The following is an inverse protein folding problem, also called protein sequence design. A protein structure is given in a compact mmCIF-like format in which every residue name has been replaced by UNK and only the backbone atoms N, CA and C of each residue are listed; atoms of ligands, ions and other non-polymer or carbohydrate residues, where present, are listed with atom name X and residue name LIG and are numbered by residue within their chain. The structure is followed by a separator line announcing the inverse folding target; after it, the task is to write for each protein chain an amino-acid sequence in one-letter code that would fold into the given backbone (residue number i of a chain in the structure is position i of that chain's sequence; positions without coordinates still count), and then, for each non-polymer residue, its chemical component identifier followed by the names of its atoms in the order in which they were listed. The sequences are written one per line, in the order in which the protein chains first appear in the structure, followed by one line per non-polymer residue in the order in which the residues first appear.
data_IF_562322839537
#
_entry.id   IF_562322839537
#
_cell.length_a   1.000
_cell.length_b   1.000
_cell.length_c   1.000
_cell.angle_alpha   90.00
_cell.angle_beta   90.00
_cell.angle_gamma   90.00
#
_symmetry.space_group_name_H-M   'P 1'
#
loop_
_entity.id
_entity.type
_entity.pdbx_description
1 polymer ?
#
# COMPACT_ATOMS: atom_id res chain seq x y z
N UNK A 1 -24.85 -40.07 -39.75
CA UNK A 1 -23.81 -39.40 -38.16
C UNK A 1 -24.20 -38.02 -38.64
N UNK A 2 -24.89 -37.60 -38.07
CA UNK A 2 -25.76 -35.94 -37.69
C UNK A 2 -24.37 -35.42 -36.88
N UNK A 3 -23.66 -34.32 -37.70
CA UNK A 3 -22.33 -33.47 -36.89
C UNK A 3 -24.19 -32.84 -35.46
N UNK A 4 -23.99 -32.99 -34.70
CA UNK A 4 -24.22 -32.09 -33.82
C UNK A 4 -23.91 -30.93 -33.27
N UNK A 5 -23.68 -29.74 -34.05
CA UNK A 5 -23.27 -28.86 -34.06
C UNK A 5 -23.84 -28.07 -32.45
N UNK A 6 -22.84 -28.13 -31.64
CA UNK A 6 -23.37 -27.50 -30.20
C UNK A 6 -23.96 -26.19 -30.36
N UNK A 7 -25.19 -25.52 -29.84
CA UNK A 7 -25.73 -24.61 -30.35
C UNK A 7 -24.94 -23.52 -29.93
N UNK A 8 -25.01 -22.16 -30.90
CA UNK A 8 -24.05 -21.04 -30.23
C UNK A 8 -24.83 -20.46 -29.55
N UNK A 9 -25.10 -20.13 -28.03
CA UNK A 9 -25.46 -19.41 -27.34
C UNK A 9 -25.24 -18.09 -27.88
N UNK A 10 -25.65 -17.30 -27.88
CA UNK A 10 -26.22 -15.71 -28.30
C UNK A 10 -25.25 -14.88 -26.72
N UNK A 11 -24.00 -14.73 -27.08
CA UNK A 11 -23.59 -13.78 -26.14
C UNK A 11 -24.38 -12.61 -26.32
N UNK A 12 -24.65 -12.59 -24.81
CA UNK A 12 -25.80 -11.12 -24.42
C UNK A 12 -24.73 -9.99 -24.27
N UNK A 13 -25.86 -8.65 -24.95
CA UNK A 13 -25.60 -8.14 -25.42
C UNK A 13 -24.63 -7.42 -24.42
N UNK A 14 -23.14 -6.96 -25.07
CA UNK A 14 -22.00 -6.90 -24.20
C UNK A 14 -21.81 -5.60 -23.51
N UNK A 15 -21.71 -5.70 -21.92
CA UNK A 15 -21.76 -4.90 -21.17
C UNK A 15 -20.48 -3.94 -21.94
N UNK A 16 -20.80 -2.22 -21.62
CA UNK A 16 -19.39 -1.44 -21.92
C UNK A 16 -18.08 -2.17 -21.22
N UNK A 17 -16.91 -1.84 -22.12
CA UNK A 17 -15.54 -2.30 -21.15
C UNK A 17 -14.98 -1.15 -20.51
N UNK A 18 -15.07 -1.67 -18.94
CA UNK A 18 -14.75 -0.77 -18.16
C UNK A 18 -13.46 0.14 -18.80
N UNK A 19 -13.34 1.66 -18.50
CA UNK A 19 -12.67 2.22 -18.98
C UNK A 19 -11.14 2.58 -17.76
N UNK A 20 -11.09 1.83 -16.82
CA UNK A 20 -10.13 1.72 -16.10
C UNK A 20 -9.31 0.00 -16.27
N UNK A 21 -10.48 -0.59 -16.93
CA UNK A 21 -9.90 -2.49 -17.21
C UNK A 21 -8.86 -2.42 -18.03
N UNK A 22 -8.10 -1.72 -19.00
CA UNK A 22 -7.25 -1.71 -19.44
C UNK A 22 -5.71 -1.26 -18.77
N UNK A 23 -6.26 -0.09 -18.07
CA UNK A 23 -5.02 0.34 -16.62
C UNK A 23 -4.72 -1.16 -15.50
N UNK A 24 -6.23 -1.53 -15.30
CA UNK A 24 -6.18 -2.11 -14.47
C UNK A 24 -4.98 -3.77 -14.53
N UNK A 25 -5.40 -3.89 -15.95
CA UNK A 25 -4.61 -5.23 -16.52
C UNK A 25 -3.09 -4.84 -17.03
N UNK A 26 -2.68 -3.55 -17.11
CA UNK A 26 -1.67 -3.30 -17.52
C UNK A 26 -0.54 -2.93 -16.39
N UNK A 27 -1.13 -3.24 -15.02
CA UNK A 27 -0.72 -2.50 -14.27
C UNK A 27 0.66 -3.49 -13.22
N UNK A 28 1.32 -3.07 -13.03
CA UNK A 28 2.46 -3.88 -12.34
C UNK A 28 1.99 -4.03 -10.67
N UNK A 29 1.47 -5.13 -10.26
CA UNK A 29 1.53 -5.22 -8.63
C UNK A 29 2.47 -5.86 -8.07
N UNK A 30 3.75 -5.73 -8.66
CA UNK A 30 4.97 -6.42 -7.92
C UNK A 30 5.52 -5.75 -7.10
N UNK A 31 4.67 -3.78 -7.18
CA UNK A 31 5.04 -2.68 -5.95
C UNK A 31 4.80 -3.25 -4.32
N UNK A 32 5.51 -2.48 -3.99
CA UNK A 32 5.75 -2.68 -2.32
C UNK A 32 5.15 -1.27 -1.70
N UNK A 33 4.45 -1.13 -0.94
CA UNK A 33 4.06 -0.07 -0.29
C UNK A 33 4.87 0.36 0.93
N UNK A 34 5.87 0.98 1.46
CA UNK A 34 6.52 1.27 2.82
C UNK A 34 6.08 2.68 2.98
N UNK A 35 5.99 2.67 4.33
CA UNK A 35 5.07 4.20 5.15
C UNK A 35 5.95 5.18 5.26
N UNK A 36 6.83 5.16 4.57
CA UNK A 36 7.93 6.46 4.68
C UNK A 36 7.94 7.81 4.91
N UNK A 37 6.44 7.87 4.61
CA UNK A 37 6.59 9.73 5.14
C UNK A 37 5.12 9.46 6.20
N UNK A 38 5.71 10.87 7.19
CA UNK A 38 4.47 10.63 8.05
C UNK A 38 3.86 12.32 8.14
N UNK A 39 2.64 12.12 8.07
CA UNK A 39 1.93 13.65 8.47
C UNK A 39 1.56 13.49 9.67
N UNK A 40 2.16 14.82 10.70
CA UNK A 40 1.85 14.96 11.93
C UNK A 40 0.83 15.82 12.12
N UNK A 41 -0.23 16.16 11.08
CA UNK A 41 -1.55 16.60 11.08
C UNK A 41 -2.09 15.79 11.25
N UNK A 42 -2.42 15.14 10.58
CA UNK A 42 -2.76 13.41 10.35
C UNK A 42 -2.10 12.25 11.57
N UNK A 43 -1.23 12.46 12.32
CA UNK A 43 -1.07 11.27 12.80
C UNK A 43 -0.70 10.18 12.46
N UNK A 44 -0.44 10.11 11.23
CA UNK A 44 -0.31 8.93 10.19
C UNK A 44 0.73 9.05 9.69
N UNK A 45 1.39 7.61 9.28
CA UNK A 45 1.97 6.94 8.01
C UNK A 45 1.90 6.69 6.92
N UNK A 46 2.27 6.44 5.63
CA UNK A 46 1.45 6.54 4.66
C UNK A 46 3.20 6.30 3.65
N UNK A 47 2.59 5.76 2.12
CA UNK A 47 3.94 5.75 1.53
C UNK A 47 3.69 6.56 -0.09
N UNK A 48 4.72 7.35 -0.11
CA UNK A 48 5.02 8.10 -0.88
C UNK A 48 4.40 8.14 -2.49
N UNK A 49 4.44 6.81 -2.96
CA UNK A 49 3.42 6.74 -4.10
C UNK A 49 1.96 6.26 -3.95
N UNK A 50 1.47 5.99 -2.99
CA UNK A 50 0.08 5.98 -2.49
C UNK A 50 -0.85 7.71 -2.71
N UNK A 51 0.43 8.48 -1.80
CA UNK A 51 -0.17 9.81 -1.30
C UNK A 51 1.24 11.02 -2.06
N UNK A 52 0.99 11.31 -3.27
CA UNK A 52 2.16 12.22 -4.13
C UNK A 52 1.57 13.40 -3.41
N UNK A 53 0.51 13.35 -2.98
CA UNK A 53 -0.21 14.86 -3.00
C UNK A 53 -0.79 15.45 -1.59
N UNK A 54 -0.17 14.64 -0.42
CA UNK A 54 -1.32 14.51 0.51
C UNK A 54 -1.20 16.00 1.46
N UNK A 55 -0.18 16.85 1.55
CA UNK A 55 -0.69 18.16 1.86
C UNK A 55 -1.17 19.10 0.82
N UNK A 56 -1.46 19.13 -0.19
CA UNK A 56 -2.38 20.05 -1.35
C UNK A 56 -3.33 19.50 -1.06
N UNK A 57 -4.34 18.40 -0.58
CA UNK A 57 -5.58 17.64 -0.72
C UNK A 57 -5.81 17.49 0.55
N UNK A 58 -5.15 17.39 1.83
CA UNK A 58 -5.43 16.99 3.05
C UNK A 58 -5.70 18.40 3.68
N UNK A 59 -4.41 19.04 3.54
CA UNK A 59 -4.04 20.30 4.34
C UNK A 59 -4.13 21.58 3.26
N UNK A 60 -5.28 22.28 2.69
CA UNK A 60 -5.06 23.21 2.01
C UNK A 60 -4.78 24.59 2.81
N UNK A 61 -3.92 25.26 2.32
CA UNK A 61 -3.34 27.01 3.27
C UNK A 61 -2.93 26.37 4.37
N UNK A 62 -2.57 24.78 5.01
CA UNK A 62 -2.09 25.12 6.25
C UNK A 62 -0.04 24.75 5.75
N UNK A 63 0.63 24.84 6.57
CA UNK A 63 2.22 24.28 6.33
C UNK A 63 1.86 22.94 6.14
N UNK A 64 3.64 22.81 5.48
CA UNK A 64 3.46 21.24 5.16
C UNK A 64 3.67 20.71 6.62
N UNK A 65 2.80 19.83 7.30
CA UNK A 65 3.92 19.31 8.73
C UNK A 65 4.29 17.43 8.67
N UNK A 66 4.60 17.70 7.51
CA UNK A 66 4.84 16.32 6.64
C UNK A 66 6.35 15.93 6.54
N UNK A 67 6.70 14.71 6.83
CA UNK A 67 8.18 14.68 7.18
C UNK A 67 8.10 13.40 6.43
N UNK A 68 9.59 13.24 5.75
CA UNK A 68 10.33 12.40 5.27
C UNK A 68 10.87 11.52 6.25
N UNK A 69 10.45 10.14 6.61
CA UNK A 69 11.75 9.16 7.34
C UNK A 69 12.64 8.49 6.36
N UNK A 70 13.71 8.86 6.75
CA UNK A 70 14.83 7.92 6.17
C UNK A 70 15.68 7.14 6.88
N UNK A 71 16.34 5.74 5.84
CA UNK A 71 17.03 5.63 7.00
C UNK A 71 18.57 6.15 7.01
N UNK A 72 19.24 6.03 8.18
CA UNK A 72 20.40 6.37 8.24
C UNK A 72 20.88 5.28 9.09
N UNK A 73 22.55 4.92 8.19
CA UNK A 73 22.93 3.66 8.72
C UNK A 73 22.05 2.27 8.83
N UNK A 74 21.43 1.83 10.48
CA UNK A 74 20.69 0.72 10.79
C UNK A 74 19.42 1.04 11.48
N UNK A 75 18.94 2.48 11.13
CA UNK A 75 17.79 3.04 11.80
C UNK A 75 17.05 4.22 10.92
N UNK A 76 15.74 4.33 11.85
CA UNK A 76 15.07 5.66 11.15
C UNK A 76 15.15 6.68 11.56
N UNK A 77 15.24 7.93 10.75
CA UNK A 77 15.41 9.22 11.21
C UNK A 77 14.81 10.35 10.73
N UNK A 78 14.78 11.61 10.85
CA UNK A 78 13.99 12.32 10.80
C UNK A 78 15.12 13.63 10.60
N UNK A 79 14.58 14.45 9.58
CA UNK A 79 15.38 15.88 9.64
C UNK A 79 14.86 16.57 10.91
N UNK A 80 15.78 17.39 11.71
CA UNK A 80 15.66 18.15 12.30
C UNK A 80 14.92 19.74 12.27
N UNK A 81 15.38 20.12 10.64
CA UNK A 81 14.45 21.43 9.99
C UNK A 81 13.07 20.72 9.48
N UNK A 82 12.82 19.71 9.09
CA UNK A 82 11.48 19.81 8.52
C UNK A 82 10.51 19.26 9.74
N UNK A 83 10.48 18.36 11.08
CA UNK A 83 10.43 18.48 12.34
C UNK A 83 9.73 20.14 13.00
N UNK A 84 10.74 21.18 13.08
CA UNK A 84 10.64 22.30 13.07
C UNK A 84 9.19 22.94 13.37
N UNK A 85 8.95 23.32 14.40
CA UNK A 85 7.40 24.30 14.07
C UNK A 85 6.17 23.28 14.01
N UNK A 86 6.57 22.13 14.13
CA UNK A 86 5.24 21.11 14.19
C UNK A 86 4.70 20.86 15.28
N UNK A 87 4.97 21.43 16.60
CA UNK A 87 4.40 21.73 17.30
C UNK A 87 5.01 20.70 18.83
N UNK A 88 5.97 19.95 18.38
CA UNK A 88 6.54 19.65 19.87
C UNK A 88 7.78 19.95 19.67
N UNK A 89 8.45 19.62 21.42
CA UNK A 89 9.24 20.50 21.36
C UNK A 89 10.69 19.38 21.61
N UNK A 90 11.36 19.72 21.06
CA UNK A 90 12.85 18.86 20.31
C UNK A 90 13.64 19.19 21.25
N UNK A 91 13.66 19.68 22.05
CA UNK A 91 14.75 20.29 22.74
C UNK A 91 15.68 19.34 23.57
N UNK A 92 16.95 18.78 24.21
CA UNK A 92 17.50 18.16 24.62
C UNK A 92 17.58 16.60 23.74
N UNK A 93 16.79 16.33 22.70
CA UNK A 93 17.45 15.43 21.56
C UNK A 93 18.77 15.38 21.05
N UNK A 94 19.86 14.41 20.47
CA UNK A 94 20.13 14.57 19.56
C UNK A 94 20.30 14.51 18.78
N UNK A 95 21.12 15.39 18.15
CA UNK A 95 20.77 15.75 16.63
C UNK A 95 22.38 15.61 15.84
N UNK A 96 22.23 14.48 14.90
CA UNK A 96 23.23 13.92 14.63
C UNK A 96 23.76 14.45 12.95
N UNK A 97 24.81 14.40 11.94
CA UNK A 97 25.04 14.90 10.59
C UNK A 97 24.63 13.89 10.07
N UNK A 98 24.17 13.66 8.59
CA UNK A 98 23.63 12.99 7.62
C UNK A 98 23.70 13.96 6.92
N UNK A 99 24.92 13.28 5.59
CA UNK A 99 24.74 14.44 4.28
C UNK A 99 24.58 15.88 4.40
N UNK A 100 25.57 16.70 5.74
CA UNK A 100 25.18 17.53 5.49
C UNK A 100 23.74 18.37 6.76
N UNK A 101 22.70 17.51 6.44
CA UNK A 101 21.52 17.84 7.14
C UNK A 101 22.00 17.51 8.66
N UNK A 102 20.90 17.70 10.03
CA UNK A 102 20.76 17.41 11.02
C UNK A 102 19.96 16.25 11.35
N UNK A 103 19.96 15.27 11.87
CA UNK A 103 18.96 14.29 11.84
C UNK A 103 18.39 13.70 13.28
N UNK A 104 17.36 13.63 13.86
CA UNK A 104 16.96 12.78 14.89
C UNK A 104 16.74 11.38 14.73
N UNK A 105 16.91 10.87 15.26
CA UNK A 105 16.70 9.17 15.66
C UNK A 105 15.25 9.11 15.66
N UNK A 106 14.11 8.72 15.48
CA UNK A 106 12.80 7.81 16.01
C UNK A 106 13.20 7.10 16.95
N UNK A 107 13.93 6.11 17.19
CA UNK A 107 14.07 4.77 18.07
C UNK A 107 15.82 5.65 18.50
N UNK A 108 15.73 3.61 19.46
CA UNK A 108 17.09 3.92 20.26
C UNK A 108 18.10 2.79 19.17
N UNK A 109 19.28 3.24 18.91
CA UNK A 109 20.35 2.79 17.91
C UNK A 109 20.46 0.87 18.75
N UNK A 110 20.23 0.47 17.80
CA UNK A 110 20.18 -1.10 18.59
C UNK A 110 21.93 -1.41 18.51
N UNK A 111 22.59 -1.23 17.36
CA UNK A 111 24.14 -1.35 17.28
C UNK A 111 24.71 0.23 17.06
N UNK A 112 25.84 0.53 18.45
CA UNK A 112 26.37 1.15 18.95
C UNK A 112 27.75 1.66 17.88
N UNK A 113 28.04 2.85 17.60
CA UNK A 113 28.83 3.21 17.05
C UNK A 113 30.12 3.71 18.58
N UNK A 114 31.26 2.93 18.30
CA UNK A 114 32.27 3.48 19.11
C UNK A 114 32.84 4.77 19.23
N UNK A 115 31.98 5.10 20.49
CA UNK A 115 32.47 6.43 20.91
C UNK A 115 32.75 6.94 22.23
N UNK A 116 34.00 7.67 22.41
CA UNK A 116 34.84 8.11 23.49
C UNK A 116 33.67 8.81 24.49
N UNK A 117 32.75 9.70 24.18
CA UNK A 117 31.91 10.38 25.41
C UNK A 117 31.34 9.71 26.56
N UNK A 118 31.64 10.60 27.80
CA UNK A 118 31.17 10.41 29.21
C UNK A 118 29.49 10.71 29.32
N UNK A 119 28.74 11.05 28.12
CA UNK A 119 27.56 11.29 28.53
C UNK A 119 26.92 10.38 28.11
N UNK A 120 25.89 10.26 28.82
CA UNK A 120 24.62 8.96 29.32
C UNK A 120 23.58 9.40 28.59
N UNK A 121 22.48 9.13 28.01
CA UNK A 121 21.48 9.47 27.76
C UNK A 121 20.76 8.82 29.18
N UNK A 122 19.45 9.11 29.47
CA UNK A 122 18.15 8.85 30.78
C UNK A 122 18.51 7.14 30.46
N UNK A 123 18.53 6.87 29.08
CA UNK A 123 18.14 4.98 29.19
C UNK A 123 19.34 4.26 29.19
N UNK A 124 20.59 4.76 29.67
CA UNK A 124 21.78 4.40 29.87
C UNK A 124 22.87 4.48 28.52
N UNK A 125 22.42 5.07 27.58
CA UNK A 125 23.22 4.86 26.35
C UNK A 125 24.11 6.50 26.00
N UNK A 126 25.09 5.60 25.61
CA UNK A 126 26.13 6.62 25.25
C UNK A 126 25.26 7.78 23.96
N UNK A 127 25.49 8.94 24.20
CA UNK A 127 25.43 10.35 23.42
C UNK A 127 27.03 10.89 22.23
N UNK A 128 26.74 11.07 21.29
CA UNK A 128 27.33 11.60 20.41
C UNK A 128 27.46 13.06 20.61
N UNK A 129 26.84 14.20 21.73
CA UNK A 129 26.76 15.18 21.97
C UNK A 129 26.42 15.75 23.19
N UNK A 130 26.62 16.69 23.62
CA UNK A 130 25.76 17.82 24.80
C UNK A 130 24.34 17.65 24.52
N UNK A 131 23.89 16.24 25.09
CA UNK A 131 22.08 16.36 24.62
C UNK A 131 21.89 15.59 25.76
N UNK A 132 20.24 15.43 26.38
CA UNK A 132 19.80 15.14 27.09
C UNK A 132 19.18 13.38 26.72
N UNK A 133 18.63 13.18 25.69
CA UNK A 133 18.17 12.13 25.24
C UNK A 133 18.73 11.59 24.05
N UNK A 134 19.29 10.39 23.58
CA UNK A 134 19.81 9.97 22.16
C UNK A 134 18.44 10.04 21.06
N UNK A 135 17.45 9.49 21.07
CA UNK A 135 16.47 9.94 20.24
C UNK A 135 15.31 10.15 20.55
N UNK A 136 14.19 10.48 20.06
CA UNK A 136 12.92 10.85 20.10
C UNK A 136 11.75 9.99 20.95
N UNK A 137 12.06 8.86 20.84
CA UNK A 137 11.68 7.80 21.80
C UNK A 137 12.30 7.69 23.12
N UNK A 138 13.39 7.96 23.41
CA UNK A 138 14.21 8.11 24.95
C UNK A 138 12.93 9.68 25.58
N UNK A 139 13.03 10.49 24.55
CA UNK A 139 12.66 12.00 25.29
C UNK A 139 11.32 11.44 25.31
N UNK A 140 10.32 11.19 24.59
CA UNK A 140 9.31 10.64 24.61
C UNK A 140 8.82 9.76 26.18
N UNK A 141 9.14 8.93 26.38
CA UNK A 141 9.35 7.83 27.66
C UNK A 141 9.39 8.76 28.85
N UNK A 142 10.75 10.54 28.91
CA UNK A 142 11.29 10.54 30.15
C UNK A 142 11.20 12.07 29.94
N UNK A 143 10.27 12.19 29.45
CA UNK A 143 9.56 13.92 29.52
C UNK A 143 8.02 13.26 29.32
N UNK A 144 7.37 13.67 30.71
CA UNK A 144 5.60 13.11 30.52
C UNK A 144 4.96 14.43 29.53
N UNK A 145 5.18 15.38 30.20
CA UNK A 145 4.19 16.48 29.69
C UNK A 145 4.48 17.23 27.89
N UNK A 146 3.74 17.92 27.71
CA UNK A 146 4.16 18.77 26.36
C UNK A 146 2.93 18.38 25.12
N UNK A 147 3.28 19.37 24.55
CA UNK A 147 2.11 19.40 23.25
C UNK A 147 2.87 18.10 21.95
N UNK A 148 1.23 17.75 21.44
CA UNK A 148 1.37 16.69 20.43
C UNK A 148 2.04 15.52 20.79
N UNK A 149 2.51 15.40 21.74
CA UNK A 149 3.18 13.91 22.10
C UNK A 149 2.25 12.52 21.97
N UNK A 150 1.09 12.68 21.99
CA UNK A 150 0.51 11.05 21.18
C UNK A 150 0.75 11.25 19.55
N UNK A 151 0.86 12.26 18.95
CA UNK A 151 1.37 12.50 17.47
C UNK A 151 2.17 11.83 17.60
N UNK A 152 3.28 11.94 18.10
CA UNK A 152 4.78 11.43 18.43
C UNK A 152 5.02 10.32 18.79
N UNK A 153 4.35 9.76 19.89
CA UNK A 153 4.18 8.09 20.04
C UNK A 153 3.66 7.51 18.92
N UNK A 154 2.63 8.04 18.00
CA UNK A 154 2.33 7.24 16.63
C UNK A 154 3.79 7.47 15.76
N UNK A 155 4.23 8.36 15.71
CA UNK A 155 5.65 8.65 15.28
C UNK A 155 6.52 7.34 15.39
N UNK A 156 6.40 7.29 17.26
CA UNK A 156 7.70 6.12 17.55
C UNK A 156 7.15 5.02 17.46
N UNK A 157 5.49 4.84 17.47
CA UNK A 157 4.97 3.53 17.37
C UNK A 157 5.04 2.99 15.58
N UNK A 158 5.05 3.53 14.90
CA UNK A 158 5.37 3.08 13.25
C UNK A 158 6.35 2.54 12.75
N UNK A 159 5.97 1.00 12.28
CA UNK A 159 7.06 0.24 11.70
C UNK A 159 7.03 0.75 10.46
N UNK A 160 8.62 1.73 10.28
CA UNK A 160 8.88 2.35 8.92
C UNK A 160 9.70 0.89 8.17
N UNK A 161 9.95 -0.12 8.32
CA UNK A 161 10.54 -1.46 7.40
C UNK A 161 9.61 -1.59 7.17
N UNK A 162 8.78 -2.15 7.55
CA UNK A 162 7.45 -2.85 6.88
C UNK A 162 7.21 -2.69 5.63
N UNK A 163 7.51 -3.15 4.25
CA UNK A 163 7.35 -3.17 3.37
C UNK A 163 6.08 -4.21 2.93
N UNK A 164 4.99 -2.82 2.69
CA UNK A 164 3.61 -3.65 2.27
C UNK A 164 3.51 -3.80 0.97
N UNK A 165 2.84 -5.29 0.24
CA UNK A 165 2.09 -5.58 -0.93
C UNK A 165 1.03 -4.97 -0.85
N UNK A 166 0.56 -4.45 -1.83
CA UNK A 166 -0.63 -3.61 -2.83
C UNK A 166 -1.56 -4.87 -2.51
N UNK A 167 -2.67 -4.47 -2.00
CA UNK A 167 -3.71 -5.24 -1.73
C UNK A 167 -5.17 -4.02 -2.24
N UNK A 168 -5.21 -3.42 -2.82
CA UNK A 168 -6.07 -2.66 -3.18
C UNK A 168 -5.89 -1.56 -4.70
N UNK A 169 -6.55 -1.75 -5.49
CA UNK A 169 -6.54 -0.70 -6.63
C UNK A 169 -7.61 0.14 -6.88
N UNK A 170 -7.39 1.75 -6.89
CA UNK A 170 -8.21 2.53 -7.14
C UNK A 170 -8.28 2.89 -9.43
N UNK A 171 -9.92 2.67 -9.05
CA UNK A 171 -9.92 2.63 -10.65
C UNK A 171 -10.23 4.27 -10.78
N UNK A 172 -10.53 5.03 -9.95
CA UNK A 172 -10.06 6.72 -10.32
C UNK A 172 -8.44 7.32 -10.32
N UNK A 173 -7.77 6.59 -9.49
CA UNK A 173 -6.40 6.98 -9.45
C UNK A 173 -5.61 5.66 -10.58
N UNK A 174 -6.15 4.61 -10.78
CA UNK A 174 -5.72 3.83 -11.57
C UNK A 174 -4.47 3.22 -10.86
N UNK A 175 -4.25 3.16 -9.84
CA UNK A 175 -2.35 2.56 -9.37
C UNK A 175 -2.98 1.49 -8.03
N UNK A 176 -2.09 0.57 -7.44
CA UNK A 176 -2.33 -0.03 -6.31
C UNK A 176 -1.78 0.58 -5.54
N UNK A 177 -2.38 -0.01 -4.28
CA UNK A 177 -2.08 0.87 -3.22
C UNK A 177 -2.28 -0.39 -2.12
N UNK A 178 -1.79 -0.61 -0.68
CA UNK A 178 -1.88 -1.45 0.57
C UNK A 178 -2.76 -0.55 1.34
N UNK A 179 -3.84 -1.25 1.69
CA UNK A 179 -5.18 -0.38 2.27
C UNK A 179 -4.28 -0.42 3.87
N UNK A 180 -3.67 -1.34 4.62
CA UNK A 180 -2.88 -1.18 5.97
C UNK A 180 -1.96 0.53 5.15
N UNK A 181 -1.18 0.90 4.32
CA UNK A 181 -0.49 2.43 4.06
C UNK A 181 -1.78 3.42 3.90
N UNK A 182 -2.87 3.02 3.03
CA UNK A 182 -3.79 4.25 3.18
C UNK A 182 -5.15 3.75 3.74
N UNK A 183 -5.60 3.56 4.48
CA UNK A 183 -6.43 2.94 5.51
C UNK A 183 -8.51 3.56 5.12
N UNK A 184 -8.01 5.13 4.76
CA UNK A 184 -9.05 5.61 3.94
C UNK A 184 -8.59 5.87 2.91
N UNK A 185 -8.63 5.52 1.72
CA UNK A 185 -7.89 5.85 0.42
C UNK A 185 -9.41 6.71 -0.22
N UNK A 186 -10.10 6.60 0.20
CA UNK A 186 -11.58 7.54 -0.61
C UNK A 186 -11.35 8.64 -0.01
N UNK A 187 -11.87 8.82 1.31
CA UNK A 187 -12.15 9.80 2.09
C UNK A 187 -10.85 10.82 1.93
N UNK A 188 -9.98 10.17 2.03
CA UNK A 188 -8.93 11.15 1.71
C UNK A 188 -8.31 11.91 0.01
N UNK A 189 -8.52 10.86 -0.66
CA UNK A 189 -8.05 11.35 -1.75
C UNK A 189 -9.17 11.79 -3.22
N UNK A 190 -10.32 11.15 -2.90
CA UNK A 190 -11.25 11.18 -3.33
C UNK A 190 -12.20 11.80 -2.41
N UNK A 191 -12.53 13.07 -2.06
CA UNK A 191 -13.18 13.30 -0.81
C UNK A 191 -14.61 13.67 -1.87
N UNK A 192 -15.77 13.66 -1.23
CA UNK A 192 -17.26 13.91 -2.06
C UNK A 192 -17.46 12.76 -2.88
N UNK A 193 -16.88 11.87 -3.27
CA UNK A 193 -17.08 10.67 -3.87
C UNK A 193 -17.81 9.27 -2.17
N UNK A 194 -18.76 9.14 -2.12
CA UNK A 194 -19.22 8.41 -1.76
C UNK A 194 -18.87 6.77 -2.45
N UNK A 195 -18.68 6.37 -1.94
CA UNK A 195 -17.93 4.71 -2.17
C UNK A 195 -18.83 3.44 -1.26
N UNK A 196 -20.14 4.00 -1.08
CA UNK A 196 -20.46 2.48 -0.12
C UNK A 196 -20.70 1.31 -0.26
N UNK A 197 -20.45 0.88 -1.54
CA UNK A 197 -20.40 -0.54 -1.80
C UNK A 197 -18.63 -0.71 -2.30
N UNK A 198 -17.61 0.29 -2.27
CA UNK A 198 -16.66 0.08 -2.80
C UNK A 198 -16.29 -0.44 -4.11
N UNK A 199 -17.35 0.62 -5.11
CA UNK A 199 -17.35 0.41 -6.26
C UNK A 199 -15.80 1.19 -7.26
N UNK A 200 -15.22 2.14 -6.29
CA UNK A 200 -13.88 2.31 -7.08
C UNK A 200 -12.37 1.73 -6.51
N UNK A 201 -12.72 0.80 -5.56
CA UNK A 201 -11.95 0.07 -5.07
C UNK A 201 -11.74 -1.76 -5.41
N UNK A 202 -10.63 -1.53 -5.96
CA UNK A 202 -10.48 -3.35 -6.12
C UNK A 202 -9.51 -4.43 -5.01
N UNK A 203 -10.39 -5.16 -4.77
CA UNK A 203 -9.64 -5.71 -3.89
C UNK A 203 -8.41 -6.64 -5.07
N UNK A 204 -7.32 -6.99 -4.82
CA UNK A 204 -6.27 -7.82 -4.89
C UNK A 204 -5.79 -8.52 -3.97
N UNK A 205 -5.43 -10.28 -4.47
CA UNK A 205 -4.87 -11.12 -3.28
C UNK A 205 -3.93 -12.34 -4.08
N UNK A 206 -2.38 -12.22 -3.45
CA UNK A 206 -2.01 -12.68 -4.14
C UNK A 206 -2.01 -14.29 -3.79
N UNK A 207 -2.32 -15.50 -4.28
CA UNK A 207 -2.25 -16.63 -4.83
C UNK A 207 -1.12 -17.27 -4.22
N UNK A 208 -1.30 -17.98 -2.52
CA UNK A 208 -0.10 -18.31 -1.72
C UNK A 208 1.04 -19.28 -2.19
N UNK A 209 0.68 -20.24 -3.09
CA UNK A 209 1.71 -20.79 -3.33
C UNK A 209 2.36 -20.83 -5.21
N UNK A 210 1.36 -19.97 -6.19
CA UNK A 210 1.95 -19.60 -6.94
C UNK A 210 1.87 -18.51 -7.42
N UNK A 211 1.76 -17.47 -6.53
CA UNK A 211 2.05 -15.53 -6.29
C UNK A 211 1.35 -14.90 -7.40
N UNK A 212 0.51 -15.55 -8.10
CA UNK A 212 -0.48 -14.81 -9.57
C UNK A 212 -1.24 -14.06 -8.62
N UNK A 213 -1.62 -12.85 -9.37
CA UNK A 213 -2.90 -11.86 -8.32
C UNK A 213 -4.12 -12.34 -8.95
N UNK A 214 -4.87 -12.29 -7.78
CA UNK A 214 -6.39 -12.44 -8.06
C UNK A 214 -6.84 -11.09 -7.78
N UNK A 215 -8.65 -11.10 -7.96
CA UNK A 215 -9.12 -10.47 -7.76
C UNK A 215 -10.76 -11.17 -7.12
N UNK A 216 -11.69 -10.63 -6.07
CA UNK A 216 -12.95 -10.98 -5.66
C UNK A 216 -13.40 -10.88 -7.02
N UNK A 217 -14.81 -12.05 -7.03
CA UNK A 217 -15.62 -11.30 -7.77
C UNK A 217 -16.57 -10.56 -7.62
N UNK A 218 -16.90 -9.93 -6.22
CA UNK A 218 -17.65 -8.84 -6.22
C UNK A 218 -16.59 -7.42 -5.69
N UNK A 219 -17.20 -5.88 -6.01
CA UNK A 219 -16.32 -5.28 -5.52
C UNK A 219 -16.51 -4.15 -6.88
N UNK A 220 -15.60 -3.60 -7.01
CA UNK A 220 -15.44 -2.40 -8.13
C UNK A 220 -15.61 -2.85 -9.77
N UNK A 221 -15.62 -4.22 -10.08
CA UNK A 221 -16.36 -4.73 -10.98
C UNK A 221 -17.11 -5.71 -11.64
N UNK A 222 -18.01 -4.93 -12.06
CA UNK A 222 -19.63 -5.34 -12.30
C UNK A 222 -19.01 -6.95 -12.40
N UNK A 223 -20.46 -7.55 -12.32
CA UNK A 223 -20.39 -9.07 -12.21
C UNK A 223 -20.41 -9.53 -13.83
N UNK A 224 -21.24 -8.81 -14.92
CA UNK A 224 -21.10 -9.24 -16.13
C UNK A 224 -19.64 -8.94 -16.71
N UNK A 225 -18.73 -8.89 -15.81
CA UNK A 225 -17.33 -8.43 -16.73
C UNK A 225 -16.97 -10.14 -16.07
N UNK A 226 -17.10 -10.98 -15.45
CA UNK A 226 -16.72 -12.06 -14.69
C UNK A 226 -16.87 -13.18 -15.49
N UNK A 227 -18.43 -12.88 -16.41
CA UNK A 227 -19.16 -13.74 -16.96
C UNK A 227 -18.21 -14.73 -17.73
N UNK A 228 -18.00 -16.13 -17.33
CA UNK A 228 -17.34 -17.34 -18.63
C UNK A 228 -16.12 -17.11 -18.01
N UNK A 229 -15.27 -16.29 -17.00
CA UNK A 229 -14.21 -16.49 -16.28
C UNK A 229 -14.39 -17.49 -15.50
N UNK A 230 -13.12 -18.49 -15.52
CA UNK A 230 -13.02 -19.49 -14.70
C UNK A 230 -12.65 -18.64 -13.48
N UNK A 231 -13.63 -19.31 -12.03
CA UNK A 231 -13.42 -19.08 -10.86
C UNK A 231 -12.55 -19.80 -9.91
N UNK A 232 -11.77 -19.51 -9.43
CA UNK A 232 -11.04 -20.23 -8.38
C UNK A 232 -11.79 -20.02 -6.83
N UNK A 233 -11.71 -21.08 -6.23
CA UNK A 233 -12.07 -21.16 -4.16
C UNK A 233 -10.72 -21.13 -3.49
N UNK A 234 -10.60 -19.84 -2.75
CA UNK A 234 -9.44 -20.29 -2.05
C UNK A 234 -10.00 -19.97 -0.49
N UNK A 235 -9.60 -20.82 0.33
CA UNK A 235 -10.38 -20.69 1.94
C UNK A 235 -11.60 -20.42 1.90
N UNK A 236 -12.86 -20.63 0.71
CA UNK A 236 -14.01 -20.11 0.75
C UNK A 236 -14.42 -19.07 0.32
N UNK A 237 -13.40 -18.35 -0.45
CA UNK A 237 -13.47 -16.74 -1.49
C UNK A 237 -13.33 -17.14 -2.94
N UNK A 238 -14.43 -16.73 -3.48
CA UNK A 238 -14.11 -17.13 -4.92
C UNK A 238 -13.75 -15.85 -5.33
N UNK A 239 -12.55 -16.14 -5.95
CA UNK A 239 -11.39 -15.64 -6.31
C UNK A 239 -11.44 -15.67 -8.22
N UNK A 240 -10.63 -14.41 -9.00
CA UNK A 240 -10.99 -14.22 -9.91
C UNK A 240 -9.32 -14.40 -11.01
N UNK A 241 -8.48 -15.39 -11.72
CA UNK A 241 -7.17 -14.56 -12.18
C UNK A 241 -7.17 -13.52 -12.93
N UNK A 242 -6.66 -12.34 -12.44
CA UNK A 242 -5.85 -11.23 -13.76
C UNK A 242 -5.16 -11.00 -14.77
N UNK A 243 -4.19 -12.14 -14.48
CA UNK A 243 -3.36 -12.54 -15.72
C UNK A 243 -3.29 -13.76 -15.70
N UNK A 244 -2.84 -14.79 -17.31
CA UNK A 244 -3.03 -15.79 -17.40
C UNK A 244 -2.24 -16.62 -16.17
N UNK A 245 -2.06 -17.39 -15.34
CA UNK A 245 -1.82 -18.48 -14.46
C UNK A 245 -1.48 -19.90 -14.58
N UNK A 246 -0.39 -20.32 -14.35
CA UNK A 246 -0.22 -21.73 -15.16
C UNK A 246 -1.01 -22.81 -14.81
N UNK A 247 -2.17 -23.05 -13.75
CA UNK A 247 -2.65 -24.00 -13.54
C UNK A 247 -3.59 -24.58 -14.45
N UNK A 248 -3.34 -25.28 -15.40
CA UNK A 248 -4.37 -26.38 -15.96
C UNK A 248 -4.94 -27.46 -15.32
N UNK A 249 -6.22 -27.38 -15.92
CA UNK A 249 -6.64 -28.62 -15.30
C UNK A 249 -6.63 -29.77 -16.23
N UNK A 250 -6.80 -31.09 -16.42
CA UNK A 250 -6.59 -32.34 -16.83
C UNK A 250 -7.45 -32.60 -17.84
N UNK A 251 -8.97 -32.11 -17.85
CA UNK A 251 -10.08 -32.41 -18.40
C UNK A 251 -11.20 -30.53 -18.26
N UNK A 252 -11.80 -30.47 -19.64
CA UNK A 252 -12.25 -28.85 -19.66
C UNK A 252 -12.65 -28.28 -21.33
N UNK A 253 -13.02 -27.04 -20.95
CA UNK A 253 -13.25 -26.14 -22.10
C UNK A 253 -11.78 -25.80 -22.39
N UNK A 254 -11.82 -25.26 -23.52
CA UNK A 254 -10.18 -24.65 -23.81
C UNK A 254 -10.17 -22.95 -24.24
N UNK A 255 -9.67 -22.55 -23.11
CA UNK A 255 -9.71 -20.82 -23.54
C UNK A 255 -8.94 -20.58 -24.55
N UNK A 256 -8.51 -19.65 -25.09
CA UNK A 256 -8.30 -19.04 -26.26
C UNK A 256 -6.52 -18.92 -26.23
N UNK A 257 -6.33 -19.02 -25.19
CA UNK A 257 -4.67 -18.78 -24.74
C UNK A 257 -4.07 -20.84 -24.66
N UNK A 258 -4.85 -21.30 -25.53
CA UNK A 258 -4.54 -22.88 -25.34
C UNK A 258 -4.64 -23.63 -23.89
N UNK A 259 -5.43 -22.73 -22.98
CA UNK A 259 -5.42 -23.66 -21.07
C UNK A 259 -6.84 -24.57 -21.47
N UNK A 260 -6.37 -25.45 -20.82
CA UNK A 260 -8.05 -26.36 -20.55
C UNK A 260 -7.67 -25.41 -19.07
N UNK A 261 -9.06 -25.13 -18.89
CA UNK A 261 -10.54 -24.77 -18.18
C UNK A 261 -11.43 -26.03 -17.55
N UNK A 262 -11.70 -25.47 -16.50
CA UNK A 262 -13.34 -25.78 -15.98
C UNK A 262 -14.73 -25.91 -16.81
N UNK A 263 -15.49 -26.85 -17.29
CA UNK A 263 -16.32 -26.76 -18.38
C UNK A 263 -17.57 -25.42 -17.63
N UNK A 264 -18.29 -25.00 -18.82
CA UNK A 264 -19.04 -23.81 -17.99
C UNK A 264 -18.21 -22.86 -18.25
N UNK A 265 -16.91 -22.55 -18.37
CA UNK A 265 -16.45 -21.43 -18.45
C UNK A 265 -15.47 -21.56 -19.83
N UNK A 266 -15.29 -20.17 -20.45
CA UNK A 266 -14.73 -19.54 -21.69
C UNK A 266 -13.00 -19.18 -21.67
N UNK A 267 -12.63 -18.28 -20.58
CA UNK A 267 -11.98 -17.94 -20.11
C UNK A 267 -11.18 -18.26 -18.99
N UNK A 268 -9.71 -18.25 -18.74
CA UNK A 268 -8.80 -18.58 -17.62
C UNK A 268 -8.61 -17.30 -16.40
N UNK A 269 -8.75 -16.36 -17.47
CA UNK A 269 -8.67 -15.23 -16.34
C UNK A 269 -9.06 -13.77 -17.47
N UNK A 270 -9.36 -12.82 -16.18
CA UNK A 270 -9.66 -11.30 -17.07
C UNK A 270 -8.87 -10.77 -18.13
N UNK A 271 -7.75 -11.18 -17.86
CA UNK A 271 -6.42 -10.53 -19.25
C UNK A 271 -7.06 -11.57 -20.43
N UNK A 272 -7.47 -12.64 -20.43
CA UNK A 272 -7.83 -13.76 -21.63
C UNK A 272 -9.06 -13.08 -22.01
N UNK A 273 -10.15 -12.56 -21.17
CA UNK A 273 -11.57 -12.31 -21.71
C UNK A 273 -11.46 -11.02 -22.20
N UNK A 274 -10.62 -10.15 -21.70
CA UNK A 274 -9.99 -8.74 -22.52
C UNK A 274 -9.72 -8.46 -23.63
N UNK A 275 -8.89 -10.10 -23.84
CA UNK A 275 -8.13 -9.70 -25.28
C UNK A 275 -8.98 -10.56 -26.44
N UNK A 276 -10.38 -11.39 -26.33
CA UNK A 276 -10.88 -11.76 -26.97
C UNK A 276 -12.04 -11.52 -27.44
N UNK A 277 -13.04 -10.84 -25.77
CA UNK A 277 -14.23 -10.71 -25.94
C UNK A 277 -14.10 -8.59 -26.88
N UNK A 278 -13.40 -8.23 -25.78
CA UNK A 278 -13.04 -6.91 -26.15
C UNK A 278 -12.26 -5.80 -27.44
N UNK A 279 -11.52 -6.93 -28.04
CA UNK A 279 -10.56 -6.40 -28.97
C UNK A 279 -10.95 -6.72 -30.38
#
# INVERSE_FOLDING_TARGET
MDDEQAPAYPLPPSAPRPTFLHSFLAHDFSGTCCPVIFCFLCARSFCRSCCQGHSSKHHPGRRPSIVEVTQFRRDWVVSAEDVDGVGYNWNGIQRVKNHGKKVLYIRRLLVKPQHNMPLTCKCGDRMQCRASFCCIGCRLNNVLSGQRRDVVAVLVATNFSEARLANQFCTICRKSFSSSCCTDHMGCHHPGIEDENNEHVIGIERHPVNGYILTPRHGALADVIFDHIQTLDLEGQLLIAIHRYSHGIIQGTMCPCSRIIALGFLYCSLECKDNHFWN
#
